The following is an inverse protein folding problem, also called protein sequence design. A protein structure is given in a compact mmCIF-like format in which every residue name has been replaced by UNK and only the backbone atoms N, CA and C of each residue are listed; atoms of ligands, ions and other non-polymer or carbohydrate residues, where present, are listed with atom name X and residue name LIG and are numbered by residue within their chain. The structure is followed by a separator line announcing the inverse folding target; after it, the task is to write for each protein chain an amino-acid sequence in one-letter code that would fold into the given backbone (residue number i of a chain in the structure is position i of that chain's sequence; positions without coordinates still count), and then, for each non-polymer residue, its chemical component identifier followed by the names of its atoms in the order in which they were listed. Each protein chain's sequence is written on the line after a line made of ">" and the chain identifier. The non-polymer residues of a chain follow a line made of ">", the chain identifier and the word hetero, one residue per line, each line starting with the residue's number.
data_IF_534525664596
#
_entry.id   IF_534525664596
#
_cell.length_a   1.000
_cell.length_b   1.000
_cell.length_c   1.000
_cell.angle_alpha   90.00
_cell.angle_beta   90.00
_cell.angle_gamma   90.00
#
_symmetry.space_group_name_H-M   'P 1'
#
loop_
_entity.id
_entity.type
_entity.pdbx_description
1 polymer ?
#
# COMPACT_ATOMS: atom_id res chain seq x y z
N UNK A 1 18.88 17.96 -5.82
CA UNK A 1 19.24 16.90 -5.92
C UNK A 1 20.04 16.37 -7.47
N UNK A 2 21.12 16.14 -7.61
CA UNK A 2 21.83 15.97 -8.72
C UNK A 2 20.90 14.84 -9.84
N UNK A 3 21.34 14.47 -10.99
CA UNK A 3 20.47 13.62 -11.87
C UNK A 3 20.81 11.87 -11.37
N UNK A 4 21.84 11.98 -10.84
CA UNK A 4 22.80 10.44 -10.80
C UNK A 4 21.83 9.55 -9.15
N UNK A 5 21.27 10.89 -8.60
CA UNK A 5 20.31 10.75 -7.25
C UNK A 5 19.32 10.71 -7.06
N UNK A 6 18.87 11.18 -8.40
CA UNK A 6 17.40 11.08 -8.62
C UNK A 6 17.03 9.74 -9.01
N UNK A 7 17.82 9.76 -9.83
CA UNK A 7 17.82 7.72 -11.08
C UNK A 7 17.94 6.68 -9.74
N UNK A 8 19.00 7.12 -8.85
CA UNK A 8 19.03 6.21 -7.55
C UNK A 8 17.89 6.22 -6.80
N UNK A 9 17.09 7.30 -5.82
CA UNK A 9 16.24 7.04 -5.56
C UNK A 9 14.57 6.54 -6.38
N UNK A 10 14.82 7.13 -7.43
CA UNK A 10 13.52 6.20 -8.28
C UNK A 10 13.66 4.40 -8.55
N UNK A 11 14.68 3.96 -8.27
CA UNK A 11 15.24 2.74 -8.66
C UNK A 11 15.18 2.50 -7.06
N UNK A 12 15.06 2.86 -5.69
CA UNK A 12 15.07 2.54 -4.63
C UNK A 12 13.61 2.34 -4.07
N UNK A 13 12.72 3.73 -4.47
CA UNK A 13 11.23 3.65 -4.77
C UNK A 13 10.84 2.29 -5.06
N UNK A 14 11.28 2.43 -7.11
CA UNK A 14 10.56 1.23 -7.46
C UNK A 14 10.90 -0.01 -7.08
N UNK A 15 11.94 -0.72 -6.56
CA UNK A 15 11.90 -2.04 -5.38
C UNK A 15 11.56 -1.85 -4.58
N UNK A 16 11.01 -0.44 -3.78
CA UNK A 16 10.19 -1.31 -2.34
C UNK A 16 8.46 -0.97 -2.91
N UNK A 17 8.19 -0.64 -4.07
CA UNK A 17 6.88 -0.31 -3.95
C UNK A 17 6.15 -1.44 -4.15
N UNK A 18 6.63 -2.83 -4.29
CA UNK A 18 6.17 -4.34 -4.13
C UNK A 18 5.78 -4.29 -3.07
N UNK A 19 6.26 -3.64 -1.99
CA UNK A 19 6.14 -4.08 -0.70
C UNK A 19 5.08 -3.29 -0.24
N UNK A 20 4.85 -2.04 -0.57
CA UNK A 20 3.55 -1.27 -0.33
C UNK A 20 2.27 -2.03 -1.02
N UNK A 21 2.90 -2.47 -2.10
CA UNK A 21 1.62 -3.42 -2.56
C UNK A 21 1.08 -4.53 -1.61
N UNK A 22 2.19 -5.51 -1.41
CA UNK A 22 1.97 -6.62 -0.33
C UNK A 22 0.96 -6.05 0.92
N UNK A 23 1.54 -4.74 1.61
CA UNK A 23 1.57 -4.00 2.63
C UNK A 23 0.03 -3.85 2.53
N UNK A 24 -0.49 -3.36 1.71
CA UNK A 24 -1.92 -2.63 1.06
C UNK A 24 -2.68 -4.06 1.10
N UNK A 25 -2.63 -4.87 0.72
CA UNK A 25 -2.98 -6.44 0.72
C UNK A 25 -3.27 -6.84 1.81
N UNK A 26 -2.60 -6.65 2.60
CA UNK A 26 -2.53 -7.19 3.76
C UNK A 26 -3.72 -6.37 5.16
N UNK A 27 -3.79 -5.61 4.52
CA UNK A 27 -4.29 -4.72 5.46
C UNK A 27 -5.77 -4.58 5.13
N UNK A 28 -6.19 -4.71 3.78
CA UNK A 28 -6.96 -4.60 3.18
C UNK A 28 -7.81 -6.38 3.88
N UNK A 29 -6.73 -7.52 3.83
CA UNK A 29 -7.15 -9.07 4.05
C UNK A 29 -7.61 -8.69 6.28
N UNK A 30 -7.19 -7.69 6.63
CA UNK A 30 -7.46 -7.54 8.38
C UNK A 30 -8.75 -6.83 8.35
N UNK A 31 -9.20 -5.97 7.53
CA UNK A 31 -9.88 -5.24 7.23
C UNK A 31 -11.04 -6.21 6.89
N UNK A 32 -11.07 -7.18 5.78
CA UNK A 32 -12.31 -8.18 5.64
C UNK A 32 -12.51 -9.42 6.71
N UNK A 33 -11.05 -9.57 6.80
CA UNK A 33 -10.94 -10.58 8.48
C UNK A 33 -11.65 -10.00 9.44
N UNK A 34 -11.48 -9.11 10.12
CA UNK A 34 -12.64 -8.33 11.02
C UNK A 34 -14.04 -7.87 10.82
N UNK A 35 -13.98 -7.82 9.46
CA UNK A 35 -15.81 -7.67 9.11
C UNK A 35 -16.54 -9.18 9.24
N UNK A 36 -15.55 -10.10 8.76
CA UNK A 36 -16.43 -11.89 8.26
C UNK A 36 -16.32 -12.04 9.56
N UNK A 37 -15.38 -11.95 10.98
CA UNK A 37 -15.28 -12.17 12.24
C UNK A 37 -16.90 -11.48 12.87
N UNK A 38 -16.85 -10.61 12.75
CA UNK A 38 -18.25 -9.83 13.42
C UNK A 38 -19.22 -10.36 12.84
N UNK A 39 -19.43 -10.30 11.33
CA UNK A 39 -20.71 -11.19 11.06
C UNK A 39 -20.93 -12.36 11.38
N UNK A 40 -19.96 -13.76 11.89
CA UNK A 40 -20.30 -14.70 11.75
C UNK A 40 -20.94 -15.40 13.58
N UNK A 41 -20.11 -14.03 14.41
CA UNK A 41 -20.26 -13.66 16.02
C UNK A 41 -21.17 -13.12 15.85
N UNK A 42 -22.32 -12.43 15.27
CA UNK A 42 -22.83 -11.00 15.92
C UNK A 42 -24.25 -11.81 16.66
N UNK A 43 -24.53 -13.08 16.87
CA UNK A 43 -25.46 -13.67 17.53
C UNK A 43 -24.62 -13.78 19.16
N UNK A 44 -23.46 -14.17 18.94
CA UNK A 44 -22.94 -14.12 20.62
C UNK A 44 -22.71 -12.74 21.48
N UNK A 45 -23.45 -12.97 22.32
CA UNK A 45 -23.20 -11.71 23.22
C UNK A 45 -21.70 -11.46 23.77
N UNK A 46 -20.97 -10.61 22.89
CA UNK A 46 -19.87 -10.27 23.25
C UNK A 46 -19.61 -9.23 23.94
N UNK A 47 -19.19 -8.98 25.10
CA UNK A 47 -18.99 -8.01 25.70
C UNK A 47 -17.74 -7.36 26.09
N UNK A 48 -17.31 -7.08 24.83
CA UNK A 48 -15.93 -6.89 24.93
C UNK A 48 -15.55 -5.60 23.63
N UNK A 49 -15.57 -4.08 23.63
CA UNK A 49 -15.80 -3.64 22.44
C UNK A 49 -14.40 -3.02 21.92
N UNK A 50 -13.22 -3.88 21.48
CA UNK A 50 -12.26 -3.27 21.18
C UNK A 50 -11.49 -4.48 19.97
N UNK A 51 -12.85 -4.13 18.83
CA UNK A 51 -12.57 -4.63 17.10
C UNK A 51 -10.87 -3.75 16.48
N UNK A 52 -10.05 -4.28 16.46
CA UNK A 52 -8.97 -3.82 15.77
C UNK A 52 -9.01 -3.01 14.41
N UNK A 53 -10.32 -2.95 14.41
CA UNK A 53 -11.18 -2.17 12.80
C UNK A 53 -10.00 -0.98 12.34
N UNK A 54 -10.35 -0.17 13.28
CA UNK A 54 -9.88 1.28 13.21
C UNK A 54 -8.37 1.47 12.98
N UNK A 55 -7.29 0.49 13.83
CA UNK A 55 -6.17 0.53 13.40
C UNK A 55 -5.45 0.31 12.15
N UNK A 56 -6.20 -1.28 11.42
CA UNK A 56 -6.13 -1.36 10.49
C UNK A 56 -6.41 -0.62 9.15
N UNK A 57 -8.00 -0.20 9.37
CA UNK A 57 -8.21 0.72 8.68
C UNK A 57 -7.44 2.22 8.37
N UNK A 58 -6.56 2.97 9.61
CA UNK A 58 -5.72 3.86 9.86
C UNK A 58 -4.83 3.45 8.71
N UNK A 59 -4.23 2.26 9.41
CA UNK A 59 -2.60 1.53 8.75
C UNK A 59 -3.19 1.45 6.70
N UNK A 60 -4.33 0.61 6.43
CA UNK A 60 -4.91 0.73 5.18
C UNK A 60 -5.01 2.66 4.79
N UNK A 61 -5.46 2.95 4.87
CA UNK A 61 -5.17 4.58 4.34
C UNK A 61 -3.72 5.21 4.12
N UNK A 62 -3.02 4.61 5.47
CA UNK A 62 -1.55 5.12 4.85
C UNK A 62 -0.80 4.40 4.10
N UNK A 63 -1.35 3.23 3.79
CA UNK A 63 -0.63 2.57 2.69
C UNK A 63 -0.87 3.65 1.40
N UNK A 64 -2.28 4.15 0.54
CA UNK A 64 -2.83 4.72 -0.28
C UNK A 64 -1.60 6.41 -0.10
N UNK A 65 -1.73 6.95 1.16
CA UNK A 65 -0.98 8.14 0.59
C UNK A 65 0.54 7.60 0.38
N UNK A 66 1.06 6.46 0.94
CA UNK A 66 2.44 5.95 0.56
C UNK A 66 2.62 5.90 -0.90
N UNK A 67 1.68 4.64 -1.36
CA UNK A 67 1.57 4.44 -3.13
C UNK A 67 1.75 5.92 -4.06
N UNK A 68 0.56 6.69 -3.25
CA UNK A 68 0.54 8.29 -4.01
C UNK A 68 2.10 8.91 -4.58
N UNK A 69 2.82 8.77 -2.95
CA UNK A 69 4.03 9.24 -2.99
C UNK A 69 4.94 9.09 -3.73
N UNK A 70 4.86 7.62 -3.22
CA UNK A 70 6.11 6.49 -4.31
C UNK A 70 5.47 6.16 -5.59
N UNK A 71 4.61 6.33 -6.01
CA UNK A 71 4.38 6.18 -7.59
C UNK A 71 4.84 7.86 -8.43
N UNK A 72 4.72 9.02 -7.90
CA UNK A 72 5.44 10.28 -8.60
C UNK A 72 6.47 9.78 -8.33
N UNK A 73 7.10 9.44 -7.55
CA UNK A 73 8.78 9.15 -7.43
C UNK A 73 9.24 8.29 -8.35
N UNK A 74 8.33 6.85 -8.48
CA UNK A 74 9.07 6.00 -9.64
C UNK A 74 8.51 6.69 -11.53
N UNK A 75 7.69 7.47 -11.59
CA UNK A 75 6.97 7.51 -12.36
C UNK A 75 7.86 8.86 -12.73
N UNK A 76 8.36 9.34 -12.25
CA UNK A 76 8.98 11.12 -12.12
C UNK A 76 7.93 12.13 -12.63
N UNK A 77 6.59 11.94 -12.38
CA UNK A 77 5.92 12.72 -12.48
C UNK A 77 4.83 13.20 -11.39
N UNK A 78 4.57 14.32 -11.51
CA UNK A 78 3.48 14.69 -10.08
C UNK A 78 2.66 13.93 -10.56
N UNK A 79 1.95 13.29 -8.93
CA UNK A 79 0.68 12.22 -9.00
C UNK A 79 -0.49 13.29 -8.11
N UNK A 80 -1.53 14.00 -8.83
CA UNK A 80 -2.43 14.72 -7.87
C UNK A 80 -3.65 13.73 -7.03
N UNK A 81 -4.00 14.22 -6.04
CA UNK A 81 -5.39 13.62 -5.82
C UNK A 81 -6.42 13.17 -6.88
N UNK A 82 -6.75 14.03 -7.30
CA UNK A 82 -7.18 13.88 -8.78
C UNK A 82 -7.09 13.15 -9.65
N UNK A 83 -6.24 12.95 -10.19
CA UNK A 83 -5.54 11.57 -10.59
C UNK A 83 -6.34 9.95 -10.27
N UNK A 84 -6.87 10.28 -9.15
CA UNK A 84 -7.99 9.16 -8.63
C UNK A 84 -9.20 9.00 -8.38
N UNK A 85 -9.92 10.08 -9.32
CA UNK A 85 -11.05 10.96 -8.86
C UNK A 85 -11.79 10.23 -9.38
N UNK A 86 -12.03 8.87 -10.70
CA UNK A 86 -12.46 8.21 -11.08
C UNK A 86 -12.45 6.85 -10.17
N UNK A 87 -11.59 6.71 -9.28
CA UNK A 87 -11.46 5.70 -8.73
C UNK A 87 -12.39 5.42 -7.68
N UNK A 88 -13.45 4.30 -7.14
CA UNK A 88 -14.74 4.30 -6.13
C UNK A 88 -14.16 4.93 -4.80
N UNK A 89 -14.94 5.72 -4.21
CA UNK A 89 -14.77 5.99 -2.72
C UNK A 89 -13.30 6.68 -2.81
N UNK A 90 -12.14 7.36 -3.77
CA UNK A 90 -11.22 7.84 -3.43
C UNK A 90 -10.97 8.97 -3.28
N UNK A 91 -12.26 9.77 -2.97
CA UNK A 91 -12.31 10.88 -2.02
C UNK A 91 -12.58 10.83 -0.68
N UNK A 92 -13.45 9.89 -0.40
CA UNK A 92 -13.95 9.68 0.75
C UNK A 92 -12.47 9.12 1.70
N UNK A 93 -11.84 7.76 0.65
CA UNK A 93 -10.46 7.72 1.52
C UNK A 93 -9.24 8.51 1.94
N UNK A 94 -9.43 9.48 0.65
CA UNK A 94 -8.42 10.84 1.55
C UNK A 94 -8.64 11.23 2.09
N UNK A 95 -9.77 11.83 2.18
CA UNK A 95 -10.56 12.58 3.27
C UNK A 95 -10.41 12.05 4.90
N UNK A 96 -10.59 10.28 4.63
CA UNK A 96 -10.60 9.78 6.15
C UNK A 96 -9.46 9.55 6.70
N UNK A 97 -7.98 9.63 5.46
CA UNK A 97 -6.46 9.82 5.97
C UNK A 97 -6.71 11.06 6.44
N UNK A 98 -7.16 12.18 6.28
CA UNK A 98 -7.04 13.22 6.41
C UNK A 98 -7.08 13.32 7.77
N UNK A 99 -8.36 13.04 7.93
CA UNK A 99 -9.28 12.92 9.38
C UNK A 99 -8.67 12.27 10.40
N UNK A 100 -8.09 10.97 10.05
CA UNK A 100 -7.32 10.01 11.11
C UNK A 100 -6.10 10.72 11.80
N UNK A 101 -5.38 10.95 10.61
CA UNK A 101 -3.66 11.52 10.96
C UNK A 101 -3.67 13.00 11.43
N UNK A 102 -4.90 14.00 11.11
CA UNK A 102 -4.27 15.29 11.41
C UNK A 102 -5.59 15.86 12.54
N UNK A 103 -6.63 15.12 12.90
CA UNK A 103 -8.01 15.29 13.21
C UNK A 103 -7.93 14.30 14.41
N UNK A 104 -7.42 13.02 14.52
CA UNK A 104 -7.36 11.76 15.74
C UNK A 104 -8.26 11.17 15.45
N UNK A 105 -9.49 11.33 14.33
CA UNK A 105 -10.74 10.39 13.95
C UNK A 105 -10.70 9.30 14.29
N UNK A 106 -11.76 8.53 14.96
CA UNK A 106 -11.70 7.47 14.59
C UNK A 106 -12.88 7.01 13.72
N UNK A 107 -12.59 6.88 12.36
CA UNK A 107 -13.35 6.89 11.34
C UNK A 107 -14.84 6.01 11.42
N UNK A 108 -14.58 4.42 12.00
CA UNK A 108 -15.55 3.75 11.94
C UNK A 108 -16.05 3.43 13.03
N UNK A 109 -17.44 3.59 13.37
CA UNK A 109 -18.46 4.06 14.88
C UNK A 109 -19.89 3.73 14.94
N UNK A 110 -19.87 2.61 14.48
CA UNK A 110 -21.33 2.08 13.72
C UNK A 110 -20.79 0.72 13.63
N UNK A 111 -21.69 -0.34 14.81
CA UNK A 111 -21.68 -1.73 13.97
C UNK A 111 -23.36 -1.87 14.27
N UNK A 112 -24.32 -2.43 12.94
CA UNK A 112 -24.94 -3.16 13.03
C UNK A 112 -25.42 -4.33 12.19
N UNK A 113 -26.16 -4.70 12.39
CA UNK A 113 -26.36 -6.11 12.35
C UNK A 113 -25.45 -6.64 11.30
N UNK A 114 -24.28 -7.36 12.76
CA UNK A 114 -23.15 -7.88 12.43
C UNK A 114 -21.97 -6.95 11.34
N UNK A 115 -22.53 -5.60 10.88
CA UNK A 115 -21.58 -5.27 9.88
C UNK A 115 -21.06 -3.45 10.31
N UNK A 116 -19.84 -3.30 9.79
CA UNK A 116 -18.88 -1.94 10.35
C UNK A 116 -19.76 -0.87 9.26
N UNK A 117 -19.77 0.16 9.65
CA UNK A 117 -20.24 1.26 9.20
C UNK A 117 -19.79 2.62 9.82
N UNK A 118 -20.38 3.74 9.45
CA UNK A 118 -19.69 4.97 9.70
C UNK A 118 -21.68 5.48 10.06
N UNK A 119 -21.83 6.19 10.82
CA UNK A 119 -22.74 6.76 11.53
C UNK A 119 -23.47 8.22 10.78
N UNK A 120 -22.50 8.91 10.53
CA UNK A 120 -22.51 10.23 9.67
C UNK A 120 -21.51 10.55 9.45
N UNK A 121 -22.07 11.85 8.33
CA UNK A 121 -20.79 12.13 7.54
C UNK A 121 -19.65 13.26 8.19
N UNK A 122 -18.91 13.23 8.62
CA UNK A 122 -17.52 13.51 8.96
C UNK A 122 -17.42 14.76 8.85
N UNK A 123 -17.59 16.12 9.52
CA UNK A 123 -17.17 17.40 9.83
C UNK A 123 -15.87 17.72 10.19
N UNK A 124 -14.97 17.89 9.62
CA UNK A 124 -13.66 18.64 10.37
C UNK A 124 -13.32 20.40 9.38
N UNK A 125 -12.01 20.67 10.38
CA UNK A 125 -11.52 22.04 9.94
C UNK A 125 -10.30 21.85 9.04
N UNK A 126 -10.18 22.18 8.44
CA UNK A 126 -9.12 22.16 6.81
C UNK A 126 -8.80 23.59 6.65
N UNK A 127 -7.61 23.96 6.99
CA UNK A 127 -6.75 25.55 6.72
C UNK A 127 -7.91 26.72 6.96
N UNK A 128 -8.49 26.56 8.37
CA UNK A 128 -9.31 27.62 8.75
C UNK A 128 -11.14 27.24 8.00
N UNK A 129 -11.16 26.60 7.08
CA UNK A 129 -12.32 26.02 6.22
C UNK A 129 -13.19 24.76 6.70
N UNK A 130 -14.55 24.66 6.97
CA UNK A 130 -15.29 23.70 7.45
C UNK A 130 -15.03 22.83 6.08
N UNK A 131 -14.64 21.09 5.64
CA UNK A 131 -15.14 20.64 4.94
C UNK A 131 -16.13 19.37 5.80
N UNK A 132 -16.49 19.19 4.79
CA UNK A 132 -17.72 17.63 4.77
C UNK A 132 -16.83 16.63 4.46
N UNK A 133 -16.75 15.63 4.78
CA UNK A 133 -16.60 13.98 4.13
C UNK A 133 -17.85 13.08 3.86
N UNK A 134 -18.70 13.24 3.01
CA UNK A 134 -19.86 12.36 2.53
C UNK A 134 -19.15 11.01 2.78
N UNK A 135 -20.03 9.90 3.97
CA UNK A 135 -19.64 8.71 4.24
C UNK A 135 -20.49 7.90 3.63
N UNK A 136 -20.10 6.56 2.93
CA UNK A 136 -20.80 5.38 2.13
C UNK A 136 -21.85 5.07 3.02
N UNK A 137 -22.63 4.49 2.54
CA UNK A 137 -23.97 3.78 3.01
C UNK A 137 -23.65 2.50 3.20
N UNK A 138 -22.37 1.85 2.53
CA UNK A 138 -22.15 0.90 2.34
C UNK A 138 -21.39 0.31 3.72
N UNK A 139 -21.17 -0.74 3.36
CA UNK A 139 -20.63 -1.27 4.95
C UNK A 139 -18.94 -1.37 4.46
N UNK A 140 -18.29 -1.19 5.08
CA UNK A 140 -16.23 -0.66 5.17
C UNK A 140 -15.57 -1.55 4.11
N UNK A 141 -15.95 -3.00 4.50
CA UNK A 141 -15.27 -4.20 3.64
C UNK A 141 -15.16 -4.03 2.05
N UNK A 142 -16.49 -3.71 1.84
CA UNK A 142 -17.22 -3.53 0.46
C UNK A 142 -16.58 -2.12 -0.14
N UNK A 143 -16.53 -0.89 1.04
CA UNK A 143 -15.86 0.49 0.05
C UNK A 143 -14.45 0.11 0.33
N UNK A 144 -13.50 -1.08 1.12
CA UNK A 144 -12.27 -0.97 1.37
C UNK A 144 -11.88 -1.81 -0.46
N UNK A 145 -12.66 -2.67 -0.51
CA UNK A 145 -12.79 -3.70 -1.75
C UNK A 145 -12.62 -3.19 -3.12
N UNK A 146 -13.71 -2.29 -3.04
CA UNK A 146 -13.81 -1.32 -4.54
C UNK A 146 -12.99 -0.34 -4.61
N UNK A 147 -12.35 0.45 -3.64
CA UNK A 147 -11.36 0.80 -3.44
C UNK A 147 -10.15 0.61 -4.10
N UNK A 148 -9.61 -0.97 -2.99
CA UNK A 148 -8.47 -1.44 -4.08
C UNK A 148 -8.54 -1.58 -5.13
N UNK A 149 -9.88 -2.20 -5.42
CA UNK A 149 -9.56 -3.10 -7.21
C UNK A 149 -9.56 -1.54 -8.21
N UNK A 150 -10.65 -0.70 -7.93
CA UNK A 150 -10.15 0.68 -8.73
C UNK A 150 -8.68 1.36 -8.36
N UNK A 151 -7.74 1.25 -7.26
CA UNK A 151 -6.53 1.78 -7.71
C UNK A 151 -5.88 0.88 -8.28
N UNK A 152 -5.79 -0.30 -8.08
CA UNK A 152 -4.94 -1.34 -8.64
C UNK A 152 -5.07 -1.79 -9.97
N UNK A 153 -6.21 -1.36 -10.55
CA UNK A 153 -6.29 -1.71 -12.07
C UNK A 153 -6.21 -0.34 -12.38
N UNK A 154 -5.74 0.78 -12.09
CA UNK A 154 -5.29 2.37 -12.32
C UNK A 154 -3.57 2.36 -11.84
N UNK A 155 -3.26 1.73 -10.92
CA UNK A 155 -1.55 1.37 -10.98
C UNK A 155 -1.01 0.47 -12.10
N UNK A 156 -2.19 -0.46 -12.41
CA UNK A 156 -1.27 -1.96 -13.40
C UNK A 156 -1.55 -1.02 -15.13
N UNK A 157 -2.55 -0.40 -15.25
CA UNK A 157 -2.98 0.92 -16.24
C UNK A 157 -1.18 1.69 -16.68
N UNK A 158 -0.81 2.31 -15.18
CA UNK A 158 0.36 2.94 -15.50
C UNK A 158 1.95 2.43 -15.37
N UNK A 159 1.73 1.40 -14.70
CA UNK A 159 3.20 0.45 -15.11
C UNK A 159 2.65 -0.27 -16.80
N UNK A 160 1.93 -0.28 -17.62
CA UNK A 160 1.86 -0.83 -18.56
C UNK A 160 2.00 0.21 -19.70
N UNK A 161 1.64 1.68 -19.30
CA UNK A 161 1.76 2.63 -20.37
C UNK A 161 3.05 3.30 -19.89
N UNK A 162 3.93 2.92 -19.31
CA UNK A 162 5.21 3.65 -18.81
C UNK A 162 6.28 3.25 -19.48
N UNK A 163 7.44 3.67 -20.12
CA UNK A 163 7.74 3.27 -21.42
C UNK A 163 9.60 3.73 -20.63
N UNK A 164 9.67 4.51 -19.35
CA UNK A 164 11.27 5.35 -18.99
C UNK A 164 10.45 5.15 -17.55
N UNK A 165 10.73 3.50 -16.77
CA UNK A 165 10.63 2.92 -15.41
C UNK A 165 12.52 3.05 -15.55
N UNK A 166 12.86 3.19 -14.55
CA UNK A 166 14.28 3.45 -14.17
C UNK A 166 15.10 1.73 -13.92
N UNK A 167 15.69 1.20 -14.75
CA UNK A 167 16.46 -0.39 -14.76
C UNK A 167 17.73 -0.36 -14.23
N UNK A 168 18.02 -1.20 -13.44
CA UNK A 168 19.25 -1.65 -12.90
C UNK A 168 20.34 -1.67 -13.93
N UNK A 169 21.79 -0.56 -13.47
CA UNK A 169 22.61 -0.80 -14.13
C UNK A 169 23.72 -1.70 -12.67
N UNK A 170 24.55 -2.68 -13.04
CA UNK A 170 25.05 -4.15 -12.32
C UNK A 170 25.52 -2.50 -10.95
N UNK A 171 26.22 -1.20 -11.43
CA UNK A 171 26.91 -0.25 -10.52
C UNK A 171 25.54 0.24 -9.24
N UNK A 172 24.13 0.20 -9.43
CA UNK A 172 23.07 0.03 -8.58
C UNK A 172 22.79 -0.83 -7.85
N UNK A 173 23.20 -1.89 -8.06
CA UNK A 173 23.22 -3.29 -7.43
C UNK A 173 24.22 -2.84 -6.41
N UNK A 174 25.47 -2.58 -6.74
CA UNK A 174 26.38 -2.73 -5.87
C UNK A 174 26.03 -1.53 -4.75
N UNK A 175 25.89 -0.42 -5.36
CA UNK A 175 25.48 0.43 -4.05
C UNK A 175 24.67 0.30 -3.16
N UNK A 176 23.45 -0.59 -3.98
CA UNK A 176 22.12 -0.87 -3.46
C UNK A 176 22.70 -2.15 -2.05
N UNK A 177 23.83 -2.66 -2.07
CA UNK A 177 24.20 -3.67 -0.83
C UNK A 177 25.76 -3.05 -0.37
N UNK A 178 26.32 -1.56 -0.30
CA UNK A 178 26.40 -0.63 0.28
C UNK A 178 27.61 -1.57 1.18
N UNK A 179 28.63 -2.50 -0.07
CA UNK A 179 29.88 -3.52 0.77
C UNK A 179 30.68 -2.91 1.41
N UNK A 180 31.16 -1.20 1.66
CA UNK A 180 31.94 -1.00 2.23
C UNK A 180 31.81 0.12 3.22
N UNK A 181 30.24 -0.17 3.58
CA UNK A 181 29.64 0.92 5.04
C UNK A 181 29.29 0.36 5.57
N UNK A 182 30.03 -0.89 5.88
CA UNK A 182 29.43 -1.80 6.85
C UNK A 182 29.23 -0.59 8.85
N UNK A 183 28.30 -0.17 9.26
CA UNK A 183 27.56 0.50 10.18
C UNK A 183 28.63 0.62 11.14
N UNK A 184 29.54 1.66 11.58
CA UNK A 184 30.10 1.65 13.42
C UNK A 184 29.12 1.03 14.52
N UNK A 185 29.56 -0.01 14.98
CA UNK A 185 28.88 -0.56 16.10
C UNK A 185 28.34 -2.17 15.50
N UNK A 186 28.61 -2.49 14.52
CA UNK A 186 27.87 -3.52 14.25
C UNK A 186 28.99 -5.32 14.94
N UNK A 187 28.26 -6.26 15.35
CA UNK A 187 29.49 -7.35 15.69
C UNK A 187 30.27 -7.36 14.78
N UNK A 188 31.41 -8.05 15.82
CA UNK A 188 32.80 -8.08 14.87
C UNK A 188 32.84 -9.61 13.90
N UNK A 189 31.42 -10.70 13.78
CA UNK A 189 31.48 -11.86 13.46
C UNK A 189 30.51 -11.48 12.01
N UNK A 190 29.44 -10.62 12.30
CA UNK A 190 28.94 -9.95 11.40
C UNK A 190 29.53 -9.25 10.33
N UNK A 191 30.70 -8.61 10.52
CA UNK A 191 31.25 -7.93 10.35
C UNK A 191 32.16 -9.05 9.11
N UNK A 192 33.16 -9.51 9.69
CA UNK A 192 33.95 -10.89 8.88
C UNK A 192 32.80 -11.66 8.23
N UNK A 193 31.74 -12.01 8.35
CA UNK A 193 30.88 -12.44 7.62
C UNK A 193 30.63 -11.78 6.35
N UNK A 194 30.37 -10.36 6.67
CA UNK A 194 29.71 -9.63 5.37
C UNK A 194 31.21 -9.30 4.57
N UNK A 195 32.01 -9.22 5.00
CA UNK A 195 33.23 -9.12 4.07
C UNK A 195 33.96 -10.44 3.50
N UNK A 196 33.83 -11.43 3.95
CA UNK A 196 34.02 -12.88 3.33
C UNK A 196 33.31 -13.38 2.22
N UNK A 197 31.53 -13.00 2.18
CA UNK A 197 30.85 -13.15 1.04
C UNK A 197 30.92 -11.63 -0.25
N UNK A 198 31.06 -10.52 0.08
CA UNK A 198 31.30 -9.40 -1.11
C UNK A 198 31.44 -9.60 -2.17
N UNK A 199 32.82 -10.22 -2.36
CA UNK A 199 33.36 -10.77 -3.99
C UNK A 199 32.48 -11.52 -4.27
N UNK A 200 31.55 -12.90 -3.58
CA UNK A 200 30.70 -13.64 -4.32
C UNK A 200 29.67 -13.05 -4.56
N UNK A 201 29.07 -11.95 -3.59
CA UNK A 201 27.42 -11.47 -3.97
C UNK A 201 28.42 -10.62 -5.10
N UNK A 202 28.82 -10.24 -5.32
CA UNK A 202 29.44 -8.92 -6.42
C UNK A 202 29.32 -10.04 -8.10
N UNK A 203 29.91 -11.10 -7.57
CA UNK A 203 29.88 -12.38 -8.75
C UNK A 203 28.78 -13.10 -9.37
N UNK A 204 27.76 -12.89 -8.38
CA UNK A 204 26.34 -13.84 -8.11
C UNK A 204 25.72 -12.55 -9.32
N UNK A 205 25.68 -11.48 -8.58
CA UNK A 205 25.12 -9.92 -9.43
C UNK A 205 25.45 -9.87 -10.47
N UNK A 206 26.41 -9.57 -11.17
CA UNK A 206 27.03 -9.67 -12.58
C UNK A 206 26.73 -10.60 -13.63
N UNK A 207 27.05 -12.07 -12.88
CA UNK A 207 25.98 -13.44 -13.63
C UNK A 207 24.71 -13.80 -14.04
N UNK A 208 24.05 -13.07 -12.83
CA UNK A 208 22.67 -13.36 -13.31
C UNK A 208 21.73 -12.14 -13.53
N UNK A 209 22.44 -10.67 -13.49
CA UNK A 209 21.77 -9.39 -14.16
C UNK A 209 20.28 -9.17 -14.55
N UNK A 210 20.53 -9.32 -16.25
CA UNK A 210 18.88 -10.21 -16.46
C UNK A 210 18.09 -11.05 -16.04
N UNK A 211 18.26 -11.77 -15.49
CA UNK A 211 17.31 -12.50 -15.04
C UNK A 211 16.94 -12.02 -13.33
N UNK A 212 17.66 -11.60 -12.60
CA UNK A 212 17.32 -10.46 -11.22
C UNK A 212 16.29 -9.66 -11.95
N UNK A 213 16.49 -8.75 -12.95
CA UNK A 213 15.85 -7.92 -13.30
C UNK A 213 13.82 -8.10 -14.00
N UNK A 214 14.40 -9.25 -14.89
CA UNK A 214 13.13 -10.07 -15.10
C UNK A 214 12.21 -10.47 -13.64
N UNK A 215 12.83 -11.06 -13.24
CA UNK A 215 11.88 -11.83 -11.78
C UNK A 215 11.40 -10.53 -10.63
N UNK A 216 11.94 -9.26 -10.91
CA UNK A 216 12.02 -7.81 -9.91
C UNK A 216 10.25 -7.15 -10.86
N UNK A 217 10.63 -7.53 -12.41
CA UNK A 217 9.42 -7.11 -12.96
C UNK A 217 8.20 -8.25 -13.31
N UNK A 218 8.61 -9.17 -13.06
CA UNK A 218 7.44 -10.41 -12.61
C UNK A 218 6.72 -10.27 -11.85
N UNK A 219 7.35 -10.27 -10.52
CA UNK A 219 7.12 -9.96 -9.10
C UNK A 219 6.33 -8.99 -8.69
N UNK A 220 6.27 -7.46 -9.49
CA UNK A 220 5.75 -6.31 -9.30
C UNK A 220 4.05 -6.67 -9.86
N UNK A 221 4.13 -7.43 -11.46
CA UNK A 221 3.15 -7.98 -11.77
C UNK A 221 2.12 -9.12 -11.08
N UNK A 222 3.17 -10.07 -10.50
CA UNK A 222 1.70 -10.89 -9.37
C UNK A 222 1.48 -9.91 -8.04
N UNK A 223 2.48 -8.90 -7.82
CA UNK A 223 1.58 -8.59 -6.25
C UNK A 223 0.62 -7.37 -6.71
N UNK A 224 0.71 -7.20 -8.03
CA UNK A 224 -0.79 -5.98 -8.52
C UNK A 224 -1.80 -6.91 -8.74
N UNK A 225 -1.72 -8.04 -9.37
CA UNK A 225 -2.70 -9.30 -9.15
C UNK A 225 -3.12 -9.85 -8.60
N UNK A 226 -2.17 -10.12 -7.21
CA UNK A 226 -2.60 -11.11 -5.71
C UNK A 226 -3.74 -9.79 -5.41
N UNK A 227 -3.42 -8.39 -5.25
CA UNK A 227 -4.67 -7.43 -4.81
C UNK A 227 -5.73 -7.72 -5.14
N UNK A 228 -5.54 -7.32 -7.09
CA UNK A 228 -6.71 -7.79 -7.84
C UNK A 228 -7.68 -9.16 -7.71
N UNK A 229 -7.29 -10.09 -7.44
CA UNK A 229 -7.70 -11.67 -6.94
C UNK A 229 -8.36 -11.55 -5.99
N UNK A 230 -7.50 -10.82 -4.72
CA UNK A 230 -8.15 -10.54 -3.39
C UNK A 230 -9.61 -9.98 -3.53
N UNK A 231 -9.52 -8.78 -4.57
CA UNK A 231 -10.73 -8.15 -4.36
C UNK A 231 -11.59 -8.68 -4.96
N UNK A 232 -11.52 -8.95 -6.07
CA UNK A 232 -12.44 -9.87 -7.09
C UNK A 232 -13.01 -10.75 -6.75
N UNK A 233 -12.62 -11.41 -5.71
CA UNK A 233 -12.83 -13.13 -4.69
C UNK A 233 -14.16 -12.01 -3.92
N UNK A 234 -14.29 -11.17 -3.51
CA UNK A 234 -14.78 -10.63 -2.40
C UNK A 234 -15.94 -10.30 -3.28
N UNK A 235 -15.95 -9.49 -4.31
CA UNK A 235 -16.77 -8.69 -5.35
C UNK A 235 -17.89 -9.76 -6.03
N UNK A 236 -17.13 -10.87 -6.04
CA UNK A 236 -18.34 -11.84 -7.15
C UNK A 236 -19.22 -12.07 -5.45
N UNK A 237 -18.81 -12.70 -4.24
CA UNK A 237 -19.79 -13.14 -3.40
C UNK A 237 -20.75 -12.24 -2.82
N UNK A 238 -20.38 -10.71 -3.04
CA UNK A 238 -21.37 -9.64 -2.83
C UNK A 238 -22.29 -9.09 -3.73
N UNK A 239 -22.12 -10.28 -5.27
CA UNK A 239 -22.98 -9.78 -6.63
C UNK A 239 -24.28 -10.88 -5.46
N UNK A 240 -23.93 -12.32 -5.06
CA UNK A 240 -24.41 -13.48 -5.28
C UNK A 240 -25.94 -13.75 -3.68
N UNK A 241 -24.98 -12.35 -3.23
CA UNK A 241 -26.34 -11.66 -2.23
C UNK A 241 -27.41 -10.76 -2.18
N UNK A 242 -27.61 -10.39 -3.56
CA UNK A 242 -28.67 -9.93 -3.79
C UNK A 242 -30.20 -10.44 -4.56
#
# INVERSE_FOLDING_TARGET
>A
MNMEDKHQHRLLVLNYIDNLFSRHEFFLQKIIDCCTELENGWQIPNNDNKSPINYYFDAYLNTYQSLKDSLEIVFDRKINWTDFEDIPYSKFMKNCRNASTHDGFSIINLIVDGKFYISANITRVSHGKLVIIETPTEEISEVCIKFSQGLFLKIKRWFELEKNLPVYSFEDYLRSFNTENIKVGMPEDVQQLLNSQKEQMKKIIADNREKLIAEKIKSRGESIESVLRLCNKHLLNIIEDI
#
